data_IF_753176152377
#
_entry.id   IF_753176152377
#
_cell.length_a   1.000
_cell.length_b   1.000
_cell.length_c   1.000
_cell.angle_alpha   90.00
_cell.angle_beta   90.00
_cell.angle_gamma   90.00
#
_symmetry.space_group_name_H-M   'P 1'
#
loop_
_entity.id
_entity.type
_entity.pdbx_description
1 polymer ?
#
# COMPACT_ATOMS: atom_id res chain seq x y z
N UNK A 1 31.94 -7.50 -6.65
CA UNK A 1 30.81 -7.54 -7.41
C UNK A 1 30.21 -8.28 -5.82
N UNK A 2 29.11 -7.96 -5.36
CA UNK A 2 28.68 -8.45 -4.19
C UNK A 2 27.31 -7.94 -3.70
N UNK A 3 26.67 -9.31 -3.89
CA UNK A 3 24.94 -9.21 -3.22
C UNK A 3 24.73 -8.95 -2.35
N UNK A 4 23.52 -7.59 -2.00
CA UNK A 4 23.26 -7.29 -0.83
C UNK A 4 21.86 -7.61 -0.59
N UNK A 5 20.76 -7.76 0.29
CA UNK A 5 20.27 -7.62 0.44
C UNK A 5 19.83 -5.92 1.72
N UNK A 6 18.60 -5.15 0.50
CA UNK A 6 18.06 -3.77 0.37
C UNK A 6 16.88 -3.55 0.27
N UNK A 7 16.39 -2.29 0.92
CA UNK A 7 15.34 -1.87 0.71
C UNK A 7 14.91 -1.17 -0.50
N UNK A 8 13.81 -2.31 -1.45
CA UNK A 8 13.38 -1.05 -2.55
C UNK A 8 12.36 -0.93 -1.88
N UNK A 9 12.28 0.54 -2.69
CA UNK A 9 10.64 1.76 -2.43
C UNK A 9 9.84 1.42 -3.27
N UNK A 10 8.50 1.31 -2.92
CA UNK A 10 7.38 1.77 -3.61
C UNK A 10 6.20 2.36 -3.05
N UNK A 11 5.41 3.04 -3.37
CA UNK A 11 4.12 3.38 -3.33
C UNK A 11 4.33 4.87 -3.42
N UNK A 12 3.48 5.40 -2.64
CA UNK A 12 3.21 7.03 -2.83
C UNK A 12 3.89 8.02 -1.97
N UNK A 13 3.86 9.13 -2.54
CA UNK A 13 4.72 10.23 -1.41
C UNK A 13 3.74 9.94 0.02
N UNK A 14 4.09 10.35 0.80
CA UNK A 14 4.15 9.64 2.67
C UNK A 14 3.30 8.84 3.12
N UNK A 15 3.37 7.49 1.60
CA UNK A 15 3.05 5.98 2.16
C UNK A 15 3.92 5.44 1.31
N UNK A 16 5.14 5.10 2.34
CA UNK A 16 5.96 4.37 1.59
C UNK A 16 5.65 3.32 1.41
N UNK A 17 5.91 2.03 1.03
CA UNK A 17 6.40 0.71 0.98
C UNK A 17 7.32 0.08 0.28
N UNK A 18 8.12 -0.92 1.53
CA UNK A 18 9.26 -1.48 0.91
C UNK A 18 9.17 -2.74 0.78
N UNK A 19 9.89 -3.73 -0.32
CA UNK A 19 10.41 -4.84 -0.23
C UNK A 19 12.05 -4.74 -0.16
N UNK A 20 11.73 -6.34 0.79
CA UNK A 20 13.18 -6.61 0.55
C UNK A 20 13.87 -7.05 0.01
N UNK A 21 14.77 -6.95 -0.90
CA UNK A 21 14.60 -7.97 -2.16
C UNK A 21 16.64 -7.88 -1.93
N UNK A 22 16.85 -9.28 -2.59
CA UNK A 22 18.02 -9.57 -3.32
C UNK A 22 18.55 -9.31 -4.10
N UNK A 23 19.42 -8.42 -4.51
CA UNK A 23 20.10 -7.62 -5.94
C UNK A 23 21.52 -7.54 -5.49
N UNK A 24 22.23 -7.26 -6.80
CA UNK A 24 23.60 -6.90 -7.10
C UNK A 24 23.89 -5.35 -6.43
N UNK A 25 24.96 -4.99 -6.05
CA UNK A 25 25.02 -3.20 -5.00
C UNK A 25 25.24 -2.36 -6.27
N UNK A 26 25.61 -2.63 -7.83
CA UNK A 26 25.85 -1.56 -8.70
C UNK A 26 24.24 -1.35 -9.26
N UNK A 27 23.71 -2.61 -8.89
CA UNK A 27 21.91 -2.18 -9.46
C UNK A 27 21.26 -0.69 -8.55
N UNK A 28 20.72 0.07 -9.22
CA UNK A 28 19.57 1.34 -8.19
C UNK A 28 18.46 0.31 -7.57
N UNK A 29 18.24 1.72 -6.80
CA UNK A 29 17.89 1.02 -5.47
C UNK A 29 16.42 0.35 -5.61
N UNK A 30 15.55 1.08 -7.27
CA UNK A 30 13.94 0.52 -7.34
C UNK A 30 14.69 -0.48 -8.55
N UNK A 31 15.83 -0.94 -9.17
CA UNK A 31 16.02 -1.59 -10.11
C UNK A 31 15.80 -3.06 -10.58
N UNK A 32 16.36 -4.31 -10.96
CA UNK A 32 15.79 -5.17 -11.31
C UNK A 32 16.37 -6.37 -10.12
N UNK A 33 15.61 -6.48 -9.23
CA UNK A 33 15.77 -7.72 -8.01
C UNK A 33 16.28 -9.18 -8.85
N UNK A 34 17.20 -10.02 -7.90
CA UNK A 34 17.18 -11.20 -8.23
C UNK A 34 15.80 -12.03 -7.65
N UNK A 35 15.95 -11.58 -6.52
CA UNK A 35 14.85 -12.57 -5.56
C UNK A 35 14.10 -11.33 -4.77
N UNK A 36 12.58 -11.62 -4.22
CA UNK A 36 11.99 -10.99 -3.09
C UNK A 36 12.27 -11.52 -2.21
N UNK A 37 11.75 -11.12 -0.64
CA UNK A 37 12.46 -11.87 0.35
C UNK A 37 11.09 -11.50 1.31
N UNK A 38 10.78 -10.59 1.08
CA UNK A 38 9.51 -9.70 2.16
C UNK A 38 9.12 -8.64 1.98
N UNK A 39 8.38 -8.09 3.17
CA UNK A 39 7.92 -6.60 2.56
C UNK A 39 8.36 -5.74 4.34
N UNK A 40 7.92 -4.49 3.92
CA UNK A 40 8.43 -3.66 5.42
C UNK A 40 7.31 -2.42 5.01
N UNK A 41 6.52 -2.40 6.22
CA UNK A 41 5.59 -1.12 5.70
C UNK A 41 5.38 -0.25 7.28
N UNK A 42 6.79 0.71 7.11
CA UNK A 42 6.40 1.53 8.45
C UNK A 42 5.17 2.09 8.57
N UNK A 43 4.29 2.53 7.75
CA UNK A 43 3.38 3.61 8.48
C UNK A 43 2.60 2.59 9.48
N UNK A 44 2.42 1.77 9.68
CA UNK A 44 1.29 0.70 10.01
C UNK A 44 1.75 1.04 11.52
N UNK A 45 1.15 0.90 12.62
CA UNK A 45 1.15 0.57 14.61
C UNK A 45 0.51 -0.30 14.91
N UNK A 46 1.07 -1.33 14.75
CA UNK A 46 2.65 -1.81 14.95
C UNK A 46 3.33 -1.92 13.28
N UNK A 47 4.19 -1.47 12.90
CA UNK A 47 5.04 -1.90 11.83
C UNK A 47 4.48 -3.81 11.19
N UNK A 48 4.22 -3.28 9.71
CA UNK A 48 3.90 -4.95 9.12
C UNK A 48 5.48 -5.39 8.50
N UNK A 49 6.37 -6.04 9.24
CA UNK A 49 7.62 -6.97 8.95
C UNK A 49 6.87 -8.20 8.10
N UNK A 50 7.12 -8.81 6.85
CA UNK A 50 7.04 -10.15 6.89
C UNK A 50 7.97 -10.07 5.68
N UNK A 51 8.58 -11.57 6.70
CA UNK A 51 10.32 -12.19 5.88
C UNK A 51 9.80 -13.86 5.85
N UNK A 52 10.42 -14.22 4.61
CA UNK A 52 10.48 -15.68 4.40
C UNK A 52 11.76 -16.11 5.39
N UNK A 53 11.97 -16.45 5.87
CA UNK A 53 12.76 -17.03 6.91
C UNK A 53 13.99 -17.77 6.57
N UNK A 54 13.59 -18.74 5.32
CA UNK A 54 14.01 -19.96 4.56
C UNK A 54 15.32 -19.14 3.60
N UNK A 55 14.47 -18.39 2.87
CA UNK A 55 15.05 -17.69 1.40
C UNK A 55 16.83 -16.74 2.48
N UNK A 56 15.88 -15.88 3.37
CA UNK A 56 16.86 -14.87 4.16
C UNK A 56 17.93 -15.95 4.65
N UNK A 57 17.81 -16.88 5.61
CA UNK A 57 19.04 -18.02 5.56
C UNK A 57 19.27 -18.40 4.42
N UNK A 58 19.16 -18.85 3.18
CA UNK A 58 20.04 -18.97 2.20
C UNK A 58 20.89 -17.98 2.30
N UNK A 59 20.04 -17.05 1.66
CA UNK A 59 20.69 -15.37 1.09
C UNK A 59 22.22 -15.12 1.72
N UNK A 60 21.88 -15.29 3.72
CA UNK A 60 23.15 -15.07 4.05
C UNK A 60 23.91 -16.28 4.43
N UNK A 61 23.42 -17.88 4.03
CA UNK A 61 24.70 -18.47 3.87
C UNK A 61 25.45 -18.29 2.62
N UNK A 62 24.90 -17.46 1.57
CA UNK A 62 25.71 -17.36 0.72
C UNK A 62 26.56 -16.37 0.34
N UNK A 63 26.75 -15.65 1.76
CA UNK A 63 27.36 -14.29 1.89
C UNK A 63 26.82 -13.07 1.22
N UNK A 64 25.45 -12.69 1.31
CA UNK A 64 24.55 -11.86 0.71
C UNK A 64 25.01 -10.92 1.96
N UNK A 65 25.09 -9.53 2.00
CA UNK A 65 25.61 -8.42 2.85
C UNK A 65 24.40 -7.48 3.06
N UNK A 66 23.83 -7.55 4.62
CA UNK A 66 22.33 -6.72 4.72
C UNK A 66 22.85 -5.19 4.71
N UNK A 67 22.03 -4.31 4.22
CA UNK A 67 21.73 -2.87 4.78
C UNK A 67 21.69 -2.99 5.97
N UNK A 68 22.16 -2.02 6.44
CA UNK A 68 21.88 -1.14 7.57
C UNK A 68 20.31 -1.63 8.16
N UNK A 69 19.09 -1.13 7.49
CA UNK A 69 17.75 -1.02 8.03
C UNK A 69 17.27 -2.38 7.86
N UNK A 70 18.07 -3.19 6.56
CA UNK A 70 17.45 -4.55 6.72
C UNK A 70 18.11 -5.34 7.73
N UNK A 71 18.99 -5.41 8.10
CA UNK A 71 19.61 -6.09 9.18
C UNK A 71 19.11 -5.31 10.71
N UNK A 72 18.38 -4.42 11.43
CA UNK A 72 17.72 -4.28 11.83
C UNK A 72 16.68 -4.95 11.60
N UNK A 73 15.55 -4.63 10.64
CA UNK A 73 14.61 -6.04 10.39
C UNK A 73 14.77 -7.06 10.49
N UNK A 74 15.75 -7.78 10.62
CA UNK A 74 15.91 -9.27 10.47
C UNK A 74 16.30 -9.59 12.01
N UNK A 75 17.20 -8.63 12.80
CA UNK A 75 17.26 -8.45 14.31
C UNK A 75 15.72 -8.21 15.03
N UNK A 76 14.82 -7.70 14.53
CA UNK A 76 13.02 -7.40 15.02
C UNK A 76 12.90 -8.85 14.58
N UNK A 77 12.96 -10.03 13.76
CA UNK A 77 12.32 -10.71 13.20
C UNK A 77 12.66 -12.32 13.70
N UNK A 78 14.14 -11.60 14.24
CA UNK A 78 15.03 -13.19 14.77
C UNK A 78 16.16 -14.06 13.88
N UNK A 79 15.82 -13.61 12.56
CA UNK A 79 16.76 -14.43 11.39
C UNK A 79 17.74 -14.16 11.49
N UNK A 80 17.99 -13.31 11.91
CA UNK A 80 19.78 -12.78 11.87
C UNK A 80 20.27 -13.23 13.09
N UNK A 81 19.55 -13.79 13.95
CA UNK A 81 20.07 -14.34 15.77
C UNK A 81 20.35 -15.74 15.67
N UNK A 82 19.02 -16.55 14.54
CA UNK A 82 18.72 -17.75 13.80
C UNK A 82 20.14 -18.29 12.99
N UNK A 83 20.60 -17.07 12.49
CA UNK A 83 21.76 -17.52 11.61
C UNK A 83 22.93 -17.12 12.25
N UNK A 84 22.74 -16.52 13.22
CA UNK A 84 24.41 -16.13 14.41
C UNK A 84 24.05 -17.26 15.11
N UNK A 85 23.64 -18.01 15.81
CA UNK A 85 23.33 -18.84 16.68
C UNK A 85 23.24 -17.99 17.97
N UNK A 86 22.51 -16.92 17.93
CA UNK A 86 22.34 -16.07 19.25
C UNK A 86 21.04 -16.36 19.67
N UNK A 87 20.63 -15.87 20.99
CA UNK A 87 19.59 -15.88 21.57
C UNK A 87 18.43 -15.08 20.83
N UNK A 88 17.40 -15.56 20.65
CA UNK A 88 16.37 -15.09 19.51
C UNK A 88 15.30 -13.40 20.60
N UNK A 89 15.25 -12.41 19.67
CA UNK A 89 14.48 -11.33 20.09
C UNK A 89 13.05 -11.38 20.70
N UNK A 90 12.82 -9.99 21.40
CA UNK A 90 11.54 -10.54 22.16
C UNK A 90 10.22 -10.30 20.50
N UNK A 91 9.31 -11.53 20.99
CA UNK A 91 8.48 -11.31 20.04
C UNK A 91 7.67 -9.93 19.37
N UNK A 92 7.60 -9.99 17.96
CA UNK A 92 7.36 -8.80 17.34
C UNK A 92 5.94 -7.94 18.18
N UNK A 93 5.60 -6.89 17.91
CA UNK A 93 4.42 -6.65 18.14
C UNK A 93 3.12 -6.89 17.22
N UNK A 94 2.27 -7.46 17.93
CA UNK A 94 0.94 -7.94 16.70
C UNK A 94 -0.07 -6.79 16.59
N UNK A 95 -0.70 -6.45 15.65
CA UNK A 95 -1.38 -5.29 15.86
C UNK A 95 -2.84 -5.99 16.61
N UNK A 96 -3.20 -5.08 17.23
CA UNK A 96 -4.76 -5.50 17.45
C UNK A 96 -5.61 -6.26 16.80
N UNK A 97 -6.32 -7.17 17.13
CA UNK A 97 -7.15 -7.40 15.95
C UNK A 97 -8.49 -5.95 15.81
N UNK A 98 -8.29 -6.12 14.45
CA UNK A 98 -9.24 -4.49 14.26
C UNK A 98 -11.03 -4.91 14.79
N UNK A 99 -11.75 -4.64 15.51
CA UNK A 99 -12.81 -5.16 15.89
C UNK A 99 -14.00 -5.49 14.57
N UNK A 100 -14.46 -6.14 14.01
CA UNK A 100 -15.17 -6.80 13.09
C UNK A 100 -16.39 -5.14 12.83
N UNK A 101 -16.22 -4.26 11.97
CA UNK A 101 -17.28 -3.29 12.23
C UNK A 101 -18.83 -3.78 11.78
N UNK A 102 -19.44 -4.82 12.67
CA UNK A 102 -20.54 -5.14 12.12
C UNK A 102 -21.40 -4.97 10.84
N UNK A 103 -21.52 -5.93 10.15
CA UNK A 103 -21.78 -5.49 8.42
C UNK A 103 -22.99 -4.98 8.90
N UNK A 104 -23.06 -4.52 7.25
CA UNK A 104 -23.64 -3.46 7.15
C UNK A 104 -25.33 -4.30 7.41
N UNK A 105 -25.74 -5.69 6.98
CA UNK A 105 -26.90 -6.24 7.39
C UNK A 105 -27.41 -6.48 8.60
N UNK A 106 -26.48 -6.04 9.76
CA UNK A 106 -26.83 -5.82 10.69
C UNK A 106 -27.48 -4.67 11.20
N UNK A 107 -27.46 -3.60 10.57
CA UNK A 107 -27.95 -2.19 10.10
C UNK A 107 -29.63 -2.32 9.41
N UNK A 108 -29.77 -3.25 8.96
CA UNK A 108 -31.08 -3.33 7.85
C UNK A 108 -32.34 -4.39 8.26
N UNK A 109 -32.39 -4.06 9.65
CA UNK A 109 -33.69 -4.61 10.00
C UNK A 109 -34.96 -3.31 9.43
N UNK A 110 -35.80 -4.04 8.15
CA UNK A 110 -37.00 -3.74 8.05
C UNK A 110 -36.92 -2.29 7.58
N UNK A 111 -36.95 -1.74 6.83
CA UNK A 111 -37.85 -0.45 5.97
C UNK A 111 -39.07 -0.87 5.09
N UNK A 112 -40.12 -1.26 5.50
CA UNK A 112 -41.32 -1.28 4.82
C UNK A 112 -41.68 -0.38 4.79
N UNK A 113 -41.02 0.61 4.32
CA UNK A 113 -41.40 2.43 4.30
C UNK A 113 -41.86 2.48 2.98
N UNK A 114 -43.18 2.72 3.00
CA UNK A 114 -43.93 3.38 1.43
C UNK A 114 -43.84 4.97 1.36
N UNK A 115 -42.40 5.03 1.00
CA UNK A 115 -42.13 6.49 0.66
C UNK A 115 -42.54 6.57 -1.26
N UNK A 116 -43.84 7.57 -1.34
CA UNK A 116 -44.08 7.87 -3.00
C UNK A 116 -43.26 8.44 -3.28
N UNK A 117 -43.35 7.72 -4.60
CA UNK A 117 -42.11 8.53 -5.75
C UNK A 117 -43.34 9.67 -6.04
N UNK A 118 -42.27 11.08 -5.73
CA UNK A 118 -42.53 12.27 -6.02
C UNK A 118 -42.15 12.24 -7.73
N UNK A 119 -42.83 12.15 -8.57
CA UNK A 119 -42.45 12.29 -10.08
C UNK A 119 -42.53 13.44 -10.25
N UNK A 120 -41.97 14.47 -11.08
CA UNK A 120 -41.64 15.14 -12.32
C UNK A 120 -42.51 17.04 -11.98
N UNK A 121 -40.89 17.43 -12.08
CA UNK A 121 -41.45 18.87 -12.52
C UNK A 121 -40.10 20.05 -12.71
N UNK A 122 -39.08 19.64 -13.26
CA UNK A 122 -38.37 20.70 -13.60
C UNK A 122 -37.03 20.70 -14.87
N UNK A 123 -37.99 20.19 -15.81
CA UNK A 123 -37.11 19.89 -17.29
C UNK A 123 -38.29 20.47 -17.96
N UNK A 124 -38.66 21.82 -17.72
CA UNK A 124 -39.28 22.64 -18.58
C UNK A 124 -39.42 24.15 -18.77
N UNK A 125 -38.22 24.87 -17.73
CA UNK A 125 -38.01 26.24 -17.64
C UNK A 125 -36.31 26.36 -18.40
N UNK A 126 -35.35 25.60 -18.31
CA UNK A 126 -34.16 26.16 -18.65
C UNK A 126 -33.72 25.94 -19.92
N UNK A 127 -34.66 25.34 -20.33
CA UNK A 127 -34.05 25.26 -22.56
C UNK A 127 -34.34 26.11 -23.35
N UNK A 128 -35.52 27.02 -23.10
CA UNK A 128 -35.43 28.34 -24.13
C UNK A 128 -34.58 29.88 -23.88
N UNK A 129 -34.15 29.81 -22.64
CA UNK A 129 -33.15 31.15 -22.74
C UNK A 129 -31.63 31.03 -23.06
N UNK A 130 -31.43 29.65 -23.49
CA UNK A 130 -30.12 29.11 -24.25
C UNK A 130 -29.99 29.32 -25.38
N UNK A 131 -31.26 29.18 -26.32
CA UNK A 131 -31.57 29.86 -27.54
C UNK A 131 -31.23 31.28 -28.10
N UNK A 132 -31.49 32.26 -27.46
CA UNK A 132 -31.63 33.97 -27.83
C UNK A 132 -30.25 34.19 -27.23
N UNK A 133 -29.32 33.88 -27.16
CA UNK A 133 -27.68 34.39 -27.07
C UNK A 133 -26.56 33.96 -28.06
N UNK A 134 -27.21 32.72 -29.22
CA UNK A 134 -26.31 32.70 -29.67
C UNK A 134 -26.54 32.82 -31.49
N UNK A 135 -27.49 33.67 -31.18
CA UNK A 135 -27.65 34.81 -33.03
C UNK A 135 -27.80 36.09 -33.19
N UNK A 136 -27.33 36.67 -32.39
CA UNK A 136 -26.68 38.09 -32.01
C UNK A 136 -25.10 38.29 -32.73
N UNK A 137 -24.15 37.70 -32.02
CA UNK A 137 -22.90 37.82 -32.69
C UNK A 137 -22.37 36.99 -33.85
N UNK A 138 -22.91 36.99 -34.72
CA UNK A 138 -22.37 36.67 -36.25
C UNK A 138 -23.18 37.66 -37.24
N UNK A 139 -23.07 38.47 -37.50
CA UNK A 139 -23.16 39.34 -38.99
C UNK A 139 -23.33 40.83 -38.62
N UNK A 140 -22.08 41.47 -38.63
CA UNK A 140 -21.61 42.92 -39.27
C UNK A 140 -19.79 42.79 -39.47
N UNK A 141 -20.10 42.81 -40.93
CA UNK A 141 -18.81 43.24 -41.83
C UNK A 141 -18.82 44.74 -41.64
N UNK A 142 -17.85 45.85 -41.99
CA UNK A 142 -17.51 46.63 -42.09
C UNK A 142 -16.10 47.09 -41.63
#
# INVERSE_FOLDING_TARGET
MAVKIKLKRLGKIRSPHYRIVVADSRTRRDGRAIEEIGLYHPVQNPSRIEVDADRAAYWLSVGAQPTEPVLAILKKTGDWQKFKGEPAPAPLLQPAPKAVRPSFEALGGDDDGKGEAITQKKKAEKKDEAAAESSSSESTEA
#
